data_IF_151595240585
#
_entry.id   IF_151595240585
#
_cell.length_a   1.000
_cell.length_b   1.000
_cell.length_c   1.000
_cell.angle_alpha   90.00
_cell.angle_beta   90.00
_cell.angle_gamma   90.00
#
_symmetry.space_group_name_H-M   'P 1'
#
loop_
_entity.id
_entity.type
_entity.pdbx_description
1 polymer ?
#
# COMPACT_ATOMS: atom_id res chain seq x y z
N UNK A 1 -77.35 84.25 -51.16
CA UNK A 1 -76.59 84.19 -50.33
C UNK A 1 -77.01 82.59 -49.48
N UNK A 2 -77.56 82.30 -49.66
CA UNK A 2 -77.62 81.03 -48.53
C UNK A 2 -76.82 79.83 -49.60
N UNK A 3 -76.93 79.67 -50.37
CA UNK A 3 -75.96 78.55 -50.89
C UNK A 3 -73.96 78.77 -50.24
N UNK A 4 -74.03 80.03 -50.65
CA UNK A 4 -72.50 80.48 -50.11
C UNK A 4 -72.02 80.23 -49.27
N UNK A 5 -72.94 80.22 -47.78
CA UNK A 5 -72.56 80.43 -46.75
C UNK A 5 -72.45 78.61 -46.59
N UNK A 6 -73.86 77.92 -47.27
CA UNK A 6 -73.39 76.20 -46.74
C UNK A 6 -72.20 75.62 -47.63
N UNK A 7 -71.54 76.28 -48.17
CA UNK A 7 -70.46 75.80 -49.05
C UNK A 7 -69.29 76.19 -48.20
N UNK A 8 -69.24 77.54 -47.64
CA UNK A 8 -67.87 77.67 -46.73
C UNK A 8 -68.38 76.67 -45.19
N UNK A 9 -69.79 77.22 -44.69
CA UNK A 9 -69.48 75.49 -43.48
C UNK A 9 -69.03 73.94 -44.10
N UNK A 10 -69.51 73.71 -45.38
CA UNK A 10 -68.75 72.49 -45.48
C UNK A 10 -67.59 72.56 -46.22
N UNK A 11 -66.87 73.67 -46.51
CA UNK A 11 -65.40 73.44 -46.45
C UNK A 11 -64.36 74.27 -45.37
N UNK A 12 -65.23 74.48 -44.14
CA UNK A 12 -64.65 74.70 -42.82
C UNK A 12 -65.01 73.20 -42.36
N UNK A 13 -65.44 72.53 -42.17
CA UNK A 13 -65.81 70.98 -41.46
C UNK A 13 -64.58 70.36 -42.48
N UNK A 14 -64.29 70.53 -43.57
CA UNK A 14 -63.58 69.55 -44.76
C UNK A 14 -62.16 70.16 -44.03
N UNK A 15 -61.86 71.38 -43.88
CA UNK A 15 -60.74 71.42 -43.49
C UNK A 15 -60.32 71.33 -42.01
N UNK A 16 -61.51 71.33 -40.62
CA UNK A 16 -61.19 70.50 -39.79
C UNK A 16 -60.65 69.19 -39.73
N UNK A 17 -61.19 68.38 -40.66
CA UNK A 17 -60.69 66.61 -40.80
C UNK A 17 -59.55 66.70 -41.05
N UNK A 18 -59.32 67.39 -42.29
CA UNK A 18 -58.32 67.21 -42.92
C UNK A 18 -56.86 67.61 -41.76
N UNK A 19 -57.37 68.81 -40.92
CA UNK A 19 -56.31 68.94 -39.68
C UNK A 19 -56.35 68.19 -39.13
N UNK A 20 -57.17 67.65 -38.18
CA UNK A 20 -58.08 66.60 -37.70
C UNK A 20 -56.66 65.31 -38.29
N UNK A 21 -57.10 64.59 -39.19
CA UNK A 21 -56.25 63.89 -39.31
C UNK A 21 -54.60 63.76 -40.07
N UNK A 22 -54.37 64.94 -40.28
CA UNK A 22 -53.10 65.88 -40.16
C UNK A 22 -52.31 65.16 -38.97
N UNK A 23 -53.26 65.55 -37.61
CA UNK A 23 -52.33 65.51 -36.51
C UNK A 23 -52.29 63.99 -36.21
N UNK A 24 -53.09 63.25 -36.71
CA UNK A 24 -53.36 61.54 -36.31
C UNK A 24 -52.41 61.10 -37.27
N UNK A 25 -52.05 61.27 -38.74
CA UNK A 25 -50.98 60.82 -39.41
C UNK A 25 -49.24 61.31 -38.55
N UNK A 26 -49.27 62.62 -38.37
CA UNK A 26 -48.26 62.82 -37.53
C UNK A 26 -48.10 62.13 -36.07
N UNK A 27 -48.97 62.14 -35.33
CA UNK A 27 -48.69 61.16 -34.21
C UNK A 27 -48.26 59.61 -34.27
N UNK A 28 -48.99 59.14 -35.39
CA UNK A 28 -48.44 57.66 -36.18
C UNK A 28 -46.81 57.71 -36.27
N UNK A 29 -46.77 58.73 -37.22
CA UNK A 29 -45.51 58.75 -37.29
C UNK A 29 -44.10 58.91 -36.52
N UNK A 30 -44.77 59.56 -35.49
CA UNK A 30 -43.99 59.34 -34.12
C UNK A 30 -43.84 58.50 -33.51
N UNK A 31 -45.14 57.59 -33.53
CA UNK A 31 -45.03 56.54 -32.63
C UNK A 31 -44.61 55.38 -33.95
N UNK A 32 -44.62 55.22 -35.07
CA UNK A 32 -43.32 54.46 -35.79
C UNK A 32 -42.06 54.82 -35.33
N UNK A 33 -41.39 55.99 -35.73
CA UNK A 33 -40.26 56.37 -35.06
C UNK A 33 -39.68 56.09 -34.03
N UNK A 34 -40.57 55.35 -33.21
CA UNK A 34 -40.50 55.06 -31.46
C UNK A 34 -40.47 53.81 -31.36
N UNK A 35 -41.28 53.62 -32.11
CA UNK A 35 -41.27 51.66 -32.42
C UNK A 35 -40.17 51.08 -33.58
N UNK A 36 -39.80 51.96 -34.20
CA UNK A 36 -37.76 51.98 -35.14
C UNK A 36 -37.02 51.72 -34.30
N UNK A 37 -36.98 52.88 -33.41
CA UNK A 37 -35.87 53.06 -32.34
C UNK A 37 -35.47 51.97 -31.49
N UNK A 38 -36.96 51.55 -31.08
CA UNK A 38 -37.38 50.09 -30.34
C UNK A 38 -36.65 48.56 -30.62
N UNK A 39 -37.25 48.83 -31.64
CA UNK A 39 -36.81 47.42 -32.89
C UNK A 39 -35.38 47.68 -32.86
N UNK A 40 -34.57 48.89 -33.54
CA UNK A 40 -33.14 48.86 -33.47
C UNK A 40 -32.22 48.59 -31.98
N UNK A 41 -32.79 49.05 -30.95
CA UNK A 41 -32.49 48.85 -29.48
C UNK A 41 -32.24 47.44 -29.45
N UNK A 42 -33.41 46.89 -29.71
CA UNK A 42 -33.43 45.31 -29.12
C UNK A 42 -32.53 44.00 -30.18
N UNK A 43 -32.50 45.19 -31.24
CA UNK A 43 -31.60 44.25 -32.02
C UNK A 43 -30.50 44.06 -32.05
N UNK A 44 -29.64 45.53 -31.42
CA UNK A 44 -28.29 45.62 -30.86
C UNK A 44 -27.74 44.81 -29.92
N UNK A 45 -29.05 44.57 -28.85
CA UNK A 45 -29.22 43.67 -27.65
C UNK A 45 -28.62 42.84 -27.62
N UNK A 46 -30.04 42.07 -28.58
CA UNK A 46 -29.74 40.80 -29.05
C UNK A 46 -28.52 39.72 -29.46
N UNK A 47 -27.79 40.93 -30.52
CA UNK A 47 -26.19 40.68 -30.77
C UNK A 47 -25.40 40.78 -29.69
N UNK A 48 -25.37 41.49 -28.46
CA UNK A 48 -24.38 41.65 -27.79
C UNK A 48 -24.92 40.39 -26.92
N UNK A 49 -26.27 39.88 -26.56
CA UNK A 49 -25.99 38.55 -25.73
C UNK A 49 -25.65 37.75 -26.98
N UNK A 50 -25.66 37.36 -27.86
CA UNK A 50 -25.48 36.45 -28.95
C UNK A 50 -24.00 35.94 -28.62
N UNK A 51 -23.47 37.30 -28.58
CA UNK A 51 -21.78 37.29 -28.89
C UNK A 51 -21.38 36.93 -27.10
N UNK A 52 -21.83 37.53 -26.02
CA UNK A 52 -21.62 36.92 -25.05
C UNK A 52 -21.80 35.67 -24.67
N UNK A 53 -22.94 35.17 -25.44
CA UNK A 53 -23.42 33.27 -25.08
C UNK A 53 -22.62 32.61 -25.83
N UNK A 54 -22.16 33.14 -27.11
CA UNK A 54 -21.01 32.47 -27.86
C UNK A 54 -19.60 32.54 -27.08
N UNK A 55 -19.20 33.35 -26.28
CA UNK A 55 -17.70 33.50 -25.81
C UNK A 55 -18.09 32.71 -24.48
N UNK A 56 -19.31 32.20 -24.04
CA UNK A 56 -19.64 31.81 -22.35
C UNK A 56 -19.18 30.36 -23.14
N UNK A 57 -20.01 30.14 -24.29
CA UNK A 57 -19.98 28.48 -24.91
C UNK A 57 -18.89 28.08 -25.40
N UNK A 58 -17.91 28.92 -25.68
CA UNK A 58 -16.80 28.27 -26.41
C UNK A 58 -16.76 27.81 -27.36
N UNK A 59 -17.83 28.13 -28.69
CA UNK A 59 -18.35 27.41 -29.92
C UNK A 59 -18.75 25.92 -29.37
N UNK A 60 -19.44 25.69 -28.53
CA UNK A 60 -20.15 24.06 -27.94
C UNK A 60 -21.78 24.94 -27.96
N UNK A 61 -22.48 24.29 -28.11
CA UNK A 61 -24.09 24.57 -27.16
C UNK A 61 -24.16 24.15 -25.92
N UNK A 62 -25.07 24.77 -25.45
CA UNK A 62 -25.61 24.21 -23.93
C UNK A 62 -25.66 22.75 -23.75
N UNK A 63 -26.70 22.49 -24.20
CA UNK A 63 -26.66 20.88 -24.46
C UNK A 63 -25.30 20.13 -24.69
N UNK A 64 -24.62 20.52 -25.31
CA UNK A 64 -23.22 19.19 -25.63
C UNK A 64 -22.38 19.72 -24.01
N UNK A 65 -22.77 20.95 -23.18
CA UNK A 65 -21.72 21.33 -21.98
C UNK A 65 -22.99 20.40 -21.12
N UNK A 66 -23.78 20.08 -20.90
CA UNK A 66 -24.73 19.82 -20.05
C UNK A 66 -24.49 18.04 -20.41
N UNK A 67 -24.24 17.36 -21.68
CA UNK A 67 -23.69 16.17 -21.86
C UNK A 67 -22.17 15.75 -21.08
N UNK A 68 -21.51 16.54 -21.73
CA UNK A 68 -20.13 16.52 -21.35
C UNK A 68 -20.23 16.53 -19.65
N UNK A 69 -21.01 17.50 -19.14
CA UNK A 69 -21.13 17.44 -17.64
C UNK A 69 -21.33 16.20 -16.64
N UNK A 70 -22.39 15.76 -17.33
CA UNK A 70 -23.01 14.25 -17.06
C UNK A 70 -21.83 13.22 -17.67
N UNK A 71 -21.53 13.00 -18.32
CA UNK A 71 -20.20 12.47 -18.67
C UNK A 71 -18.67 12.44 -17.77
N UNK A 72 -19.05 13.17 -17.33
CA UNK A 72 -17.44 13.74 -16.33
C UNK A 72 -18.31 13.54 -15.07
N UNK A 73 -19.14 13.52 -14.54
CA UNK A 73 -20.09 13.00 -13.21
C UNK A 73 -19.92 11.89 -13.40
N UNK A 74 -20.16 10.81 -14.18
CA UNK A 74 -20.12 9.27 -14.34
C UNK A 74 -18.66 8.73 -13.98
N UNK A 75 -18.33 9.89 -14.97
CA UNK A 75 -16.55 9.11 -15.23
C UNK A 75 -15.67 9.14 -14.08
N UNK A 76 -15.80 10.25 -13.12
CA UNK A 76 -15.16 10.78 -11.75
C UNK A 76 -14.91 9.37 -11.05
N UNK A 77 -16.36 9.16 -10.31
CA UNK A 77 -16.88 7.90 -9.50
C UNK A 77 -15.75 6.15 -10.03
N UNK A 78 -16.18 6.39 -11.43
CA UNK A 78 -15.57 5.08 -11.54
C UNK A 78 -13.88 5.19 -11.66
N UNK A 79 -13.07 6.30 -12.34
CA UNK A 79 -11.80 6.53 -11.70
C UNK A 79 -11.13 6.20 -10.37
N UNK A 80 -12.30 7.08 -9.59
CA UNK A 80 -11.52 6.74 -7.77
C UNK A 80 -11.91 5.58 -7.37
N UNK A 81 -12.93 4.91 -8.24
CA UNK A 81 -13.04 3.02 -7.71
C UNK A 81 -11.84 2.46 -8.37
N UNK A 82 -10.79 2.53 -9.72
CA UNK A 82 -9.63 2.43 -10.13
C UNK A 82 -8.24 2.77 -9.05
N UNK A 83 -8.90 4.12 -8.70
CA UNK A 83 -8.08 4.41 -8.01
C UNK A 83 -7.88 3.61 -6.56
N UNK A 84 -8.94 3.51 -5.83
CA UNK A 84 -9.44 2.56 -4.66
C UNK A 84 -8.45 1.42 -4.78
N UNK A 85 -9.33 0.50 -6.12
CA UNK A 85 -8.12 -1.03 -6.34
C UNK A 85 -7.18 -0.67 -6.60
N UNK A 86 -6.08 0.16 -6.97
CA UNK A 86 -4.87 0.14 -7.27
C UNK A 86 -4.19 0.27 -6.05
N UNK A 87 -4.58 1.20 -5.21
CA UNK A 87 -3.93 1.47 -3.61
C UNK A 87 -4.21 0.26 -2.94
N UNK A 88 -5.13 -0.55 -3.22
CA UNK A 88 -5.24 -1.90 -2.22
C UNK A 88 -4.14 -2.85 -2.73
N UNK A 89 -4.44 -3.10 -4.00
CA UNK A 89 -3.50 -4.44 -4.83
C UNK A 89 -1.64 -3.26 -4.52
N UNK A 90 -1.30 -2.59 -4.28
CA UNK A 90 0.01 -1.85 -4.02
C UNK A 90 -0.16 -2.52 -2.55
N UNK A 91 -0.91 -1.69 -1.74
CA UNK A 91 -0.53 -2.32 -0.33
C UNK A 91 -0.88 -3.96 -0.13
N UNK A 92 -0.98 -4.92 -0.48
CA UNK A 92 -0.85 -6.15 -0.71
C UNK A 92 0.57 -6.98 -0.78
N UNK A 93 1.14 -5.91 -2.56
CA UNK A 93 1.85 -6.26 -2.88
C UNK A 93 2.95 -5.69 -1.72
N UNK A 94 3.26 -4.74 -1.47
CA UNK A 94 4.28 -3.90 -0.21
C UNK A 94 4.48 -4.83 0.99
N UNK A 95 2.96 -5.78 1.74
CA UNK A 95 2.78 -6.42 2.89
C UNK A 95 3.39 -7.89 2.20
N UNK A 96 3.25 -8.29 1.46
CA UNK A 96 4.41 -9.49 0.86
C UNK A 96 5.38 -9.33 0.54
N UNK A 97 5.96 -8.12 0.43
CA UNK A 97 7.57 -8.17 0.23
C UNK A 97 8.14 -7.91 1.65
N UNK A 98 7.19 -7.62 2.76
CA UNK A 98 8.01 -7.13 4.17
C UNK A 98 7.85 -8.53 4.79
N UNK A 99 6.88 -9.31 4.42
CA UNK A 99 6.73 -11.16 4.94
C UNK A 99 7.96 -11.93 4.54
N UNK A 100 8.26 -11.54 3.08
CA UNK A 100 9.26 -12.31 2.50
C UNK A 100 10.53 -11.66 2.88
N UNK A 101 11.21 -10.42 3.30
CA UNK A 101 12.20 -10.21 4.50
C UNK A 101 12.23 -10.57 5.04
N UNK A 102 11.47 -10.65 6.30
CA UNK A 102 11.54 -11.13 7.12
C UNK A 102 11.37 -13.20 7.38
N UNK A 103 10.87 -13.80 6.70
CA UNK A 103 11.30 -14.65 6.57
C UNK A 103 12.90 -15.02 5.62
N UNK A 104 13.18 -14.43 4.91
CA UNK A 104 14.66 -14.57 4.65
C UNK A 104 15.19 -14.45 5.55
N UNK A 105 15.11 -13.08 6.95
CA UNK A 105 16.46 -12.99 7.79
C UNK A 105 15.91 -14.37 9.21
N UNK A 106 14.88 -14.86 8.91
CA UNK A 106 14.65 -15.82 10.12
C UNK A 106 15.04 -17.52 9.17
N UNK A 107 15.60 -17.24 7.57
CA UNK A 107 16.20 -18.42 7.06
C UNK A 107 17.60 -18.53 7.44
N UNK A 108 18.47 -17.42 7.18
CA UNK A 108 19.33 -17.06 7.76
C UNK A 108 20.03 -17.37 9.15
N UNK A 109 19.14 -16.48 10.07
CA UNK A 109 19.46 -17.06 11.93
C UNK A 109 18.80 -18.81 11.63
N UNK A 110 18.20 -19.52 11.19
CA UNK A 110 18.09 -20.78 11.41
C UNK A 110 19.20 -21.69 10.57
N UNK A 111 19.83 -20.87 9.34
CA UNK A 111 21.20 -21.53 8.95
C UNK A 111 22.05 -21.41 10.28
N UNK A 112 22.67 -20.40 10.80
CA UNK A 112 23.47 -20.18 11.63
C UNK A 112 23.50 -20.96 13.05
N UNK A 113 22.26 -21.15 13.49
CA UNK A 113 22.04 -21.95 14.71
C UNK A 113 21.48 -23.67 14.59
N UNK A 114 21.68 -23.68 12.94
CA UNK A 114 21.96 -25.03 12.47
C UNK A 114 23.52 -25.07 12.58
N UNK A 115 23.92 -24.80 12.23
CA UNK A 115 26.14 -24.71 12.64
C UNK A 115 26.16 -24.40 13.68
N UNK A 116 25.65 -23.66 14.82
CA UNK A 116 26.46 -23.65 16.18
C UNK A 116 25.73 -24.99 16.78
N UNK A 117 24.57 -25.35 16.59
CA UNK A 117 24.39 -26.72 16.87
C UNK A 117 25.38 -28.11 16.39
N UNK A 118 25.30 -27.76 15.64
CA UNK A 118 26.80 -28.66 14.46
C UNK A 118 27.63 -28.76 15.32
N UNK A 119 28.69 -27.49 15.96
CA UNK A 119 29.51 -27.58 16.35
C UNK A 119 29.37 -27.78 17.81
N UNK A 120 28.29 -27.82 18.22
CA UNK A 120 28.07 -27.91 19.91
C UNK A 120 28.54 -29.31 19.84
N UNK A 121 27.93 -30.37 19.15
CA UNK A 121 27.39 -31.69 19.13
C UNK A 121 28.50 -32.66 18.74
N UNK A 122 29.37 -31.51 17.79
CA UNK A 122 31.02 -32.17 17.66
C UNK A 122 31.59 -31.73 19.02
N UNK A 123 31.84 -30.79 19.66
CA UNK A 123 32.66 -30.48 20.87
C UNK A 123 31.76 -31.82 22.07
N UNK A 124 30.84 -31.70 22.30
CA UNK A 124 30.25 -32.86 23.03
C UNK A 124 30.64 -33.90 22.54
N UNK A 125 30.39 -34.66 22.11
CA UNK A 125 31.27 -36.13 21.59
C UNK A 125 32.67 -36.06 21.54
N UNK A 126 33.60 -35.05 21.32
CA UNK A 126 35.09 -35.02 21.99
C UNK A 126 35.13 -35.10 23.29
N UNK A 127 34.66 -34.18 24.17
CA UNK A 127 34.56 -33.97 25.61
C UNK A 127 33.79 -35.40 26.18
N UNK A 128 33.00 -35.71 25.83
CA UNK A 128 32.33 -37.41 26.40
C UNK A 128 33.36 -38.18 25.82
N UNK A 129 34.70 -38.61 24.98
CA UNK A 129 35.33 -39.18 24.80
C UNK A 129 36.69 -38.82 25.77
N UNK A 130 37.07 -37.90 26.11
CA UNK A 130 37.80 -37.33 26.96
C UNK A 130 37.41 -37.64 28.38
N UNK A 131 36.76 -37.33 28.51
CA UNK A 131 35.63 -37.63 30.00
C UNK A 131 35.44 -39.04 30.19
N UNK A 132 35.45 -40.24 29.62
CA UNK A 132 35.50 -41.53 29.62
C UNK A 132 37.28 -41.86 29.94
N UNK A 133 38.01 -41.77 28.92
CA UNK A 133 39.15 -41.55 29.14
C UNK A 133 39.88 -41.33 30.21
N UNK A 134 39.12 -40.17 30.95
CA UNK A 134 39.58 -39.50 31.85
C UNK A 134 39.18 -39.97 33.92
N UNK A 135 38.01 -40.52 33.40
CA UNK A 135 37.03 -41.54 34.91
C UNK A 135 37.70 -42.94 34.45
N UNK A 136 38.24 -43.81 33.39
CA UNK A 136 39.44 -44.05 33.45
C UNK A 136 40.80 -44.02 33.94
N UNK A 137 40.84 -42.95 34.25
CA UNK A 137 41.83 -42.58 34.60
C UNK A 137 42.04 -42.67 36.37
N UNK A 138 41.42 -41.94 36.68
CA UNK A 138 40.70 -41.59 38.06
C UNK A 138 40.44 -43.12 38.72
N UNK A 139 39.61 -44.06 38.24
CA UNK A 139 39.62 -45.13 38.36
C UNK A 139 41.11 -46.03 38.62
N UNK A 140 41.99 -46.00 38.18
CA UNK A 140 43.10 -46.43 38.20
C UNK A 140 44.09 -45.88 39.39
N UNK A 141 43.38 -44.53 39.47
CA UNK A 141 43.86 -43.74 40.55
C UNK A 141 43.88 -44.32 41.87
N UNK A 142 42.80 -44.56 42.56
CA UNK A 142 41.39 -45.15 43.70
C UNK A 142 42.26 -46.61 43.49
N UNK A 143 42.82 -47.30 42.63
CA UNK A 143 43.11 -48.44 42.65
C UNK A 143 44.71 -48.75 43.34
N UNK A 144 45.10 -46.93 43.12
CA UNK A 144 46.74 -46.80 43.95
C UNK A 144 46.49 -46.66 45.24
N UNK A 145 45.61 -46.06 45.31
CA UNK A 145 45.35 -46.06 47.25
C UNK A 145 45.61 -47.69 47.97
N UNK A 146 44.54 -48.56 47.43
CA UNK A 146 45.04 -49.53 47.82
C UNK A 146 46.41 -50.09 47.37
N UNK A 147 46.80 -49.92 46.23
CA UNK A 147 48.40 -50.10 46.34
C UNK A 147 49.14 -49.62 47.39
N UNK A 148 49.17 -48.29 47.79
CA UNK A 148 49.95 -48.06 48.83
C UNK A 148 49.66 -48.64 50.08
N UNK A 149 48.70 -49.50 50.45
CA UNK A 149 48.70 -50.18 51.51
C UNK A 149 48.90 -51.54 51.74
N UNK A 150 49.88 -51.92 50.44
CA UNK A 150 50.54 -53.17 50.34
C UNK A 150 51.48 -52.96 50.85
N UNK A 151 51.93 -54.30 51.97
CA UNK A 151 53.31 -54.65 52.48
C UNK A 151 53.94 -55.30 51.83
N UNK A 152 55.09 -55.25 51.82
CA UNK A 152 56.00 -56.14 51.09
C UNK A 152 56.03 -57.60 52.10
N UNK A 153 56.26 -58.82 50.93
CA UNK A 153 55.75 -59.62 51.14
C UNK A 153 54.56 -60.74 51.49
N UNK A 154 53.03 -59.60 51.88
CA UNK A 154 51.82 -59.87 51.81
C UNK A 154 51.79 -59.77 50.28
N UNK A 155 50.42 -61.16 50.10
CA UNK A 155 49.62 -61.01 48.88
C UNK A 155 48.82 -59.95 48.57
N UNK A 156 48.37 -59.36 47.64
CA UNK A 156 47.75 -58.03 47.30
C UNK A 156 46.18 -59.08 47.30
N UNK A 157 45.35 -57.85 47.92
CA UNK A 157 43.68 -58.22 48.19
C UNK A 157 43.00 -58.11 46.76
N UNK A 158 43.70 -57.46 45.73
CA UNK A 158 43.35 -56.93 44.07
C UNK A 158 43.28 -58.12 42.86
N UNK A 159 44.73 -58.78 43.49
CA UNK A 159 45.27 -59.86 41.93
C UNK A 159 46.27 -60.86 42.53
N UNK A 160 46.56 -60.68 44.42
CA UNK A 160 47.09 -62.21 44.72
C UNK A 160 48.76 -62.03 44.63
N UNK A 161 49.21 -61.31 43.92
CA UNK A 161 50.61 -60.96 43.59
C UNK A 161 51.42 -60.78 44.70
N UNK A 162 52.34 -61.20 45.31
CA UNK A 162 53.97 -60.31 46.09
C UNK A 162 54.26 -59.73 45.39
N UNK A 163 54.40 -59.16 44.08
CA UNK A 163 55.36 -58.21 43.63
C UNK A 163 54.61 -57.01 42.77
N UNK A 164 54.68 -55.85 43.38
CA UNK A 164 54.26 -55.02 42.58
C UNK A 164 54.66 -53.44 42.33
N UNK A 165 55.50 -53.29 41.06
CA UNK A 165 56.74 -52.96 40.28
C UNK A 165 56.13 -51.38 40.18
N UNK A 166 54.90 -50.78 39.97
CA UNK A 166 54.45 -49.99 40.69
C UNK A 166 53.55 -49.27 41.68
N UNK A 167 53.80 -49.96 42.48
CA UNK A 167 53.46 -49.55 44.08
C UNK A 167 54.01 -48.06 44.64
N UNK A 168 55.16 -47.70 44.24
CA UNK A 168 56.03 -46.59 44.65
C UNK A 168 56.18 -45.47 43.89
N UNK A 169 56.39 -45.80 42.33
CA UNK A 169 55.76 -44.27 41.65
C UNK A 169 54.15 -44.42 40.36
N UNK A 170 53.42 -43.72 40.72
CA UNK A 170 52.29 -43.45 40.03
C UNK A 170 52.72 -42.65 38.60
N UNK A 171 52.17 -42.35 37.90
CA UNK A 171 52.33 -41.77 36.21
C UNK A 171 51.94 -40.51 36.71
N UNK A 172 52.63 -39.36 36.73
CA UNK A 172 52.00 -37.74 36.87
C UNK A 172 50.50 -37.40 36.45
N UNK A 173 50.44 -38.37 34.94
CA UNK A 173 49.01 -38.10 34.46
C UNK A 173 47.96 -38.39 35.33
N UNK A 174 48.10 -39.10 36.34
CA UNK A 174 47.51 -39.92 37.10
C UNK A 174 46.88 -38.76 38.45
N UNK A 175 47.96 -38.20 38.90
CA UNK A 175 47.53 -37.56 39.96
C UNK A 175 47.36 -35.91 39.40
N UNK A 176 46.64 -35.40 38.32
CA UNK A 176 46.23 -34.63 37.80
C UNK A 176 44.32 -34.40 37.35
N UNK A 177 44.68 -36.00 37.08
CA UNK A 177 43.01 -36.51 36.51
C UNK A 177 41.71 -36.04 37.03
N UNK A 178 41.57 -36.22 38.32
CA UNK A 178 40.37 -35.36 39.18
C UNK A 178 40.35 -33.75 38.76
N UNK A 179 41.18 -33.46 39.08
CA UNK A 179 40.74 -32.10 38.60
C UNK A 179 40.42 -31.67 36.96
N UNK A 180 40.99 -31.99 36.31
CA UNK A 180 41.01 -32.35 34.72
C UNK A 180 39.20 -32.65 34.68
N UNK A 181 39.45 -33.93 35.41
CA UNK A 181 38.06 -34.28 35.53
C UNK A 181 36.93 -33.73 35.63
N UNK A 182 37.11 -32.56 36.55
CA UNK A 182 35.78 -31.89 37.36
C UNK A 182 36.17 -30.70 36.31
N UNK A 183 37.02 -29.96 35.64
CA UNK A 183 36.95 -28.76 34.64
C UNK A 183 36.32 -29.93 32.99
N UNK A 184 36.39 -30.96 32.69
CA UNK A 184 35.66 -31.37 31.61
C UNK A 184 34.11 -31.20 31.64
N UNK A 185 34.10 -32.02 33.04
CA UNK A 185 32.66 -32.26 33.44
C UNK A 185 31.21 -30.48 33.30
N UNK A 186 32.29 -29.68 33.61
CA UNK A 186 31.77 -28.39 33.60
C UNK A 186 31.62 -27.49 32.36
N UNK A 187 32.49 -28.07 31.32
CA UNK A 187 32.71 -27.63 29.90
C UNK A 187 31.19 -28.39 29.25
N UNK A 188 31.29 -29.86 29.72
CA UNK A 188 30.17 -30.40 29.41
C UNK A 188 28.78 -30.07 29.45
N UNK A 189 28.52 -29.48 30.55
CA UNK A 189 27.37 -29.10 31.11
C UNK A 189 26.44 -27.83 30.11
N UNK A 190 28.17 -26.98 30.29
CA UNK A 190 27.97 -25.41 29.78
C UNK A 190 27.44 -26.11 28.11
N UNK A 191 28.36 -26.55 27.29
CA UNK A 191 27.79 -26.58 25.74
C UNK A 191 26.72 -27.75 25.56
N UNK A 192 25.93 -28.70 27.01
CA UNK A 192 25.00 -29.31 26.48
C UNK A 192 23.82 -27.89 26.53
N UNK A 193 23.99 -26.89 27.93
CA UNK A 193 23.29 -26.27 28.07
C UNK A 193 23.13 -25.21 26.83
N UNK A 194 23.91 -25.25 25.92
CA UNK A 194 24.43 -24.16 24.89
C UNK A 194 23.23 -24.94 23.20
N UNK A 195 23.41 -26.08 23.67
CA UNK A 195 23.26 -27.35 22.34
C UNK A 195 21.49 -26.97 22.85
N UNK A 196 20.97 -27.12 24.31
CA UNK A 196 19.22 -26.88 23.94
C UNK A 196 19.04 -25.63 23.86
N UNK A 197 19.91 -24.72 23.79
CA UNK A 197 19.11 -23.28 23.95
C UNK A 197 19.38 -22.92 22.15
N UNK A 198 20.40 -23.68 21.34
CA UNK A 198 20.59 -23.85 20.27
C UNK A 198 19.00 -24.62 19.22
N UNK A 199 18.63 -25.59 20.15
CA UNK A 199 17.48 -26.37 19.53
C UNK A 199 15.90 -25.53 19.68
N UNK A 200 16.29 -24.56 20.84
CA UNK A 200 14.81 -23.90 21.07
C UNK A 200 14.82 -22.64 20.40
N UNK A 201 15.76 -22.63 19.85
CA UNK A 201 15.99 -21.25 19.07
C UNK A 201 15.35 -21.42 17.62
N UNK A 202 15.84 -22.96 17.24
CA UNK A 202 15.66 -23.28 16.11
C UNK A 202 14.19 -24.13 15.88
N UNK A 203 13.38 -24.15 16.88
CA UNK A 203 12.13 -24.55 16.77
C UNK A 203 11.06 -23.41 16.81
N UNK A 204 11.46 -22.26 17.24
CA UNK A 204 11.46 -21.34 17.49
C UNK A 204 11.02 -20.24 16.07
N UNK A 205 12.22 -20.33 15.25
CA UNK A 205 12.45 -20.33 13.82
C UNK A 205 11.71 -21.05 12.74
N UNK A 206 11.63 -22.50 13.10
CA UNK A 206 10.43 -22.99 12.22
C UNK A 206 9.56 -22.75 12.59
N UNK A 207 8.95 -22.57 13.46
CA UNK A 207 7.47 -22.43 13.87
C UNK A 207 6.66 -21.08 13.43
N UNK A 208 8.12 -20.31 13.46
CA UNK A 208 7.60 -18.60 12.79
C UNK A 208 7.77 -18.70 11.23
N UNK A 209 8.47 -19.38 10.60
CA UNK A 209 8.31 -19.72 9.20
C UNK A 209 7.47 -20.53 8.57
N UNK A 210 6.99 -21.35 9.42
CA UNK A 210 5.95 -22.20 8.94
C UNK A 210 4.38 -21.25 8.82
N UNK A 211 4.40 -20.22 10.13
CA UNK A 211 3.34 -18.96 10.22
C UNK A 211 3.53 -18.10 9.36
N UNK A 212 4.82 -18.34 8.91
CA UNK A 212 4.48 -16.96 7.69
C UNK A 212 4.86 -17.30 6.59
N UNK A 213 5.03 -18.90 5.80
CA UNK A 213 4.35 -19.14 4.79
C UNK A 213 2.86 -19.27 4.51
N UNK A 214 2.00 -19.90 5.88
CA UNK A 214 0.35 -19.49 5.62
C UNK A 214 0.17 -17.99 5.53
N UNK A 215 0.38 -17.29 6.03
CA UNK A 215 0.43 -15.87 6.27
C UNK A 215 0.67 -15.48 4.35
N UNK A 216 1.85 -15.59 4.34
CA UNK A 216 2.40 -14.77 2.54
C UNK A 216 1.04 -15.71 1.71
N UNK A 217 0.78 -17.40 1.56
CA UNK A 217 -0.26 -17.86 1.11
C UNK A 217 -1.53 -16.97 0.88
N UNK A 218 -1.99 -16.73 2.10
CA UNK A 218 -3.09 -15.81 2.20
C UNK A 218 -3.23 -14.97 1.78
N UNK A 219 -1.64 -13.70 2.01
CA UNK A 219 -1.19 -12.39 1.24
C UNK A 219 -1.78 -12.32 0.03
N UNK A 220 -0.86 -14.08 -0.96
CA UNK A 220 -0.74 -13.44 -2.04
C UNK A 220 -2.15 -14.28 -2.76
N UNK A 221 -3.31 -14.86 -1.73
CA UNK A 221 -4.82 -15.19 -2.79
C UNK A 221 -5.16 -13.64 -2.43
N UNK A 222 -5.25 -12.67 -1.42
CA UNK A 222 -5.73 -11.72 -1.42
C UNK A 222 -5.12 -10.74 -2.64
N UNK A 223 -4.10 -10.81 -2.58
CA UNK A 223 -3.50 -9.81 -4.03
C UNK A 223 -4.14 -10.62 -5.01
N UNK A 224 -4.39 -12.05 -5.71
CA UNK A 224 -4.82 -12.16 -6.53
C UNK A 224 -6.30 -11.57 -6.76
N UNK A 225 -7.15 -11.57 -5.91
CA UNK A 225 -8.82 -11.01 -5.44
C UNK A 225 -8.63 -9.38 -6.02
N UNK A 226 -8.09 -8.53 -5.34
CA UNK A 226 -7.68 -7.20 -5.69
C UNK A 226 -7.40 -7.01 -6.74
N UNK A 227 -6.28 -7.79 -7.64
CA UNK A 227 -5.95 -7.71 -9.50
C UNK A 227 -7.00 -8.31 -10.25
N UNK A 228 -7.89 -9.03 -9.61
CA UNK A 228 -8.75 -9.33 -10.44
C UNK A 228 -10.06 -8.40 -10.35
N UNK A 229 -9.87 -7.77 -9.22
CA UNK A 229 -10.96 -6.47 -9.20
C UNK A 229 -10.68 -5.16 -9.83
N UNK A 230 -9.31 -5.04 -9.69
CA UNK A 230 -8.66 -3.52 -10.67
C UNK A 230 -8.81 -3.75 -11.95
N UNK A 231 -8.77 -5.51 -12.47
CA UNK A 231 -9.42 -5.46 -13.82
C UNK A 231 -10.33 -5.46 -13.58
N UNK A 232 -11.84 -5.56 -13.59
CA UNK A 232 -13.23 -5.24 -13.51
C UNK A 232 -13.06 -4.27 -13.66
N UNK A 233 -12.81 -3.08 -12.42
CA UNK A 233 -12.88 -1.70 -12.41
C UNK A 233 -12.41 -1.01 -13.88
N UNK A 234 -10.79 -1.60 -14.16
CA UNK A 234 -10.38 -0.76 -15.57
C UNK A 234 -11.11 -1.26 -16.62
N UNK A 235 -11.73 -2.10 -17.20
CA UNK A 235 -12.51 -2.46 -17.87
C UNK A 235 -13.53 -1.43 -17.72
N UNK A 236 -14.35 -1.48 -16.96
CA UNK A 236 -15.38 -0.51 -16.76
C UNK A 236 -15.64 0.94 -16.84
N UNK A 237 -14.14 1.41 -16.86
CA UNK A 237 -13.65 2.66 -16.71
C UNK A 237 -13.37 2.83 -18.27
N UNK A 238 -13.19 1.95 -18.85
CA UNK A 238 -12.34 1.93 -20.40
C UNK A 238 -11.01 2.04 -20.34
N UNK A 239 -10.43 1.70 -19.57
CA UNK A 239 -9.14 2.27 -19.24
C UNK A 239 -8.26 1.14 -19.23
N UNK A 240 -6.75 0.68 -20.13
CA UNK A 240 -6.07 0.06 -20.56
C UNK A 240 -5.71 -0.30 -19.17
N UNK A 241 -5.29 -1.86 -18.88
CA UNK A 241 -4.54 -1.97 -17.47
C UNK A 241 -3.19 -1.63 -17.24
N UNK A 242 -2.64 -1.63 -18.62
CA UNK A 242 -0.83 -1.41 -18.56
C UNK A 242 -0.68 0.17 -18.97
N UNK A 243 0.20 0.44 -17.86
CA UNK A 243 0.79 1.59 -17.26
C UNK A 243 -0.48 2.14 -16.65
N UNK A 244 -1.75 2.24 -16.07
CA UNK A 244 -1.61 2.73 -14.99
C UNK A 244 -1.34 2.63 -13.78
N UNK A 245 -0.92 4.08 -13.33
CA UNK A 245 -0.53 4.18 -11.60
C UNK A 245 -1.59 5.01 -11.09
N UNK A 246 -1.36 4.58 -9.65
CA UNK A 246 -2.15 5.57 -8.14
C UNK A 246 -2.08 7.32 -8.89
N UNK A 247 -0.47 7.66 -9.45
CA UNK A 247 -0.47 8.66 -9.63
C UNK A 247 -1.08 9.35 -10.60
N UNK A 248 -1.15 8.43 -11.91
CA UNK A 248 -1.63 8.67 -13.35
C UNK A 248 -3.35 8.68 -12.82
N UNK A 249 -4.04 7.96 -12.39
CA UNK A 249 -5.52 7.99 -11.89
C UNK A 249 -5.76 9.15 -11.35
N UNK A 250 -4.84 9.51 -9.81
CA UNK A 250 -5.37 10.59 -9.65
C UNK A 250 -4.81 11.85 -10.24
N UNK A 251 -3.98 12.02 -10.80
CA UNK A 251 -3.99 13.45 -12.29
C UNK A 251 -5.38 13.21 -13.25
N UNK A 252 -5.74 12.30 -13.36
CA UNK A 252 -6.83 11.85 -14.38
C UNK A 252 -8.03 12.91 -13.85
N UNK A 253 -8.30 11.75 -12.13
CA UNK A 253 -9.59 12.75 -11.84
C UNK A 253 -9.49 14.06 -11.49
N UNK A 254 -8.36 15.03 -10.82
CA UNK A 254 -8.05 16.23 -10.79
C UNK A 254 -8.49 16.52 -12.41
N UNK A 255 -7.97 16.30 -13.25
CA UNK A 255 -7.80 17.16 -14.37
C UNK A 255 -9.38 17.39 -14.86
N UNK A 256 -10.29 15.93 -14.73
CA UNK A 256 -12.03 15.97 -14.78
C UNK A 256 -12.69 16.73 -13.68
N UNK A 257 -12.43 16.55 -12.54
CA UNK A 257 -12.44 17.36 -11.81
C UNK A 257 -12.84 19.04 -11.71
N UNK A 258 -11.59 19.69 -12.33
CA UNK A 258 -10.86 20.91 -12.53
C UNK A 258 -11.87 21.28 -14.09
N UNK A 259 -12.38 20.80 -14.97
CA UNK A 259 -13.02 20.58 -16.45
C UNK A 259 -14.58 20.72 -15.60
N UNK A 260 -14.73 19.69 -15.19
CA UNK A 260 -16.46 19.94 -14.43
C UNK A 260 -16.61 20.77 -13.79
N UNK A 261 -15.69 21.50 -13.27
CA UNK A 261 -16.27 22.77 -12.46
C UNK A 261 -16.21 24.00 -13.19
N UNK A 262 -15.53 23.98 -14.10
CA UNK A 262 -15.22 24.69 -15.25
C UNK A 262 -16.82 24.95 -16.25
N UNK A 263 -17.49 23.55 -16.55
CA UNK A 263 -18.36 23.45 -17.50
C UNK A 263 -19.48 23.93 -16.33
N UNK A 264 -20.02 23.83 -15.33
CA UNK A 264 -20.94 23.68 -14.18
C UNK A 264 -21.04 25.47 -14.20
N UNK A 265 -19.97 26.01 -13.48
CA UNK A 265 -19.77 27.56 -13.95
C UNK A 265 -20.13 28.15 -15.27
N UNK A 266 -19.56 27.78 -16.43
CA UNK A 266 -19.96 28.00 -18.08
C UNK A 266 -21.88 27.96 -17.79
N UNK A 267 -22.37 26.77 -18.03
CA UNK A 267 -23.62 26.43 -17.93
C UNK A 267 -24.51 27.69 -17.09
N UNK A 268 -23.83 27.55 -15.72
CA UNK A 268 -24.53 28.55 -15.05
C UNK A 268 -24.55 29.90 -15.59
N UNK A 269 -23.94 30.56 -15.93
CA UNK A 269 -23.06 31.81 -17.06
C UNK A 269 -24.36 31.98 -17.99
N UNK A 270 -24.38 31.04 -18.96
CA UNK A 270 -25.17 31.03 -20.28
C UNK A 270 -26.50 30.96 -19.80
N UNK A 271 -26.92 30.30 -18.25
CA UNK A 271 -28.29 30.66 -18.21
C UNK A 271 -28.95 31.79 -17.65
N UNK A 272 -27.73 32.53 -16.88
CA UNK A 272 -27.91 33.97 -16.65
C UNK A 272 -28.05 35.12 -17.97
N UNK A 273 -27.05 34.85 -18.90
CA UNK A 273 -27.57 35.58 -19.80
C UNK A 273 -28.41 35.31 -20.60
#
# INVERSE_FOLDING_TARGET
SAALSDSEGKADKANETVKSQEKEAEALRIRKEKIASGIEADEIFLKETEERLNEILDGKTLDELMQEQLSFSEQIPLLDAVKSALKAACEQKEEIGRQEDVMQKDSVELTDWGSKKECYEREIRSLTSRLDELEALVQINELTKVRAELKEGEPCPVCGSLEHPFAANLPPEVATAKERLVGVKEELADLQKNQKEADRKIDILKDRMLFSEKHLKDLRKNLDLAEEELKLKCDIAGLAREGVTEKAAAVLITKKESLLTDIKKRIVKARDA
#
